data_IF_327146081806
#
_entry.id   IF_327146081806
#
_cell.length_a   1.000
_cell.length_b   1.000
_cell.length_c   1.000
_cell.angle_alpha   90.00
_cell.angle_beta   90.00
_cell.angle_gamma   90.00
#
_symmetry.space_group_name_H-M   'P 1'
#
loop_
_entity.id
_entity.type
_entity.pdbx_description
1 polymer ?
#
# COMPACT_ATOMS: atom_id res chain seq x y z
N UNK A 1 12.54 29.70 -4.84
CA UNK A 1 12.69 28.72 -3.86
C UNK A 1 12.25 27.37 -4.14
N UNK A 2 13.03 26.32 -4.54
CA UNK A 2 12.54 24.97 -5.27
C UNK A 2 11.73 23.99 -4.13
N UNK A 3 10.57 24.41 -4.21
CA UNK A 3 10.03 23.34 -3.87
C UNK A 3 10.30 21.60 -4.03
N UNK A 4 11.11 21.05 -3.21
CA UNK A 4 11.41 19.86 -3.23
C UNK A 4 10.24 18.89 -3.13
N UNK A 5 9.89 18.23 -4.20
CA UNK A 5 8.82 17.44 -4.14
C UNK A 5 9.08 16.38 -3.56
N UNK A 6 8.85 16.00 -2.02
CA UNK A 6 8.69 15.18 -1.16
C UNK A 6 8.04 13.63 -2.01
N UNK A 7 9.03 12.71 -1.94
CA UNK A 7 9.10 11.56 -2.66
C UNK A 7 7.27 10.64 -2.78
N UNK A 8 6.59 9.67 -3.62
CA UNK A 8 5.11 9.45 -3.83
C UNK A 8 5.67 7.99 -3.67
N UNK A 9 5.27 7.13 -2.85
CA UNK A 9 4.94 5.62 -3.66
C UNK A 9 6.35 4.99 -2.77
N UNK A 10 6.32 4.21 -1.82
CA UNK A 10 6.63 3.17 -1.03
C UNK A 10 6.27 1.51 -1.67
N UNK A 11 7.28 0.85 -1.67
CA UNK A 11 6.39 -0.63 -2.46
C UNK A 11 7.69 -1.13 -1.53
N UNK A 12 6.98 -2.27 -0.88
CA UNK A 12 7.83 -3.62 -0.11
C UNK A 12 7.71 -4.68 -0.76
N UNK A 13 8.90 -5.20 -1.50
CA UNK A 13 8.87 -6.65 -2.08
C UNK A 13 8.90 -7.68 -0.49
N UNK A 14 8.15 -8.36 -0.52
CA UNK A 14 7.95 -9.72 0.76
C UNK A 14 8.87 -10.91 0.18
N UNK A 15 9.89 -11.36 0.49
CA UNK A 15 10.64 -12.60 1.19
C UNK A 15 9.69 -13.42 2.08
N UNK A 16 9.60 -14.73 1.68
CA UNK A 16 9.19 -15.78 2.48
C UNK A 16 9.53 -17.20 2.01
N UNK A 17 10.11 -18.21 2.31
CA UNK A 17 10.38 -19.40 2.12
C UNK A 17 9.21 -20.07 2.41
N UNK A 18 9.00 -21.12 1.22
CA UNK A 18 8.30 -22.42 0.61
C UNK A 18 7.16 -22.60 2.28
N UNK A 19 6.11 -23.44 1.65
CA UNK A 19 5.14 -24.12 2.74
C UNK A 19 4.71 -23.64 4.26
N UNK A 20 3.89 -22.71 3.67
CA UNK A 20 2.77 -21.37 5.30
C UNK A 20 2.44 -20.41 4.33
N UNK A 21 0.84 -19.70 4.37
CA UNK A 21 0.67 -18.43 3.96
C UNK A 21 0.76 -17.34 4.78
N UNK A 22 2.11 -17.61 5.60
CA UNK A 22 2.05 -16.29 6.99
C UNK A 22 3.94 -16.96 7.00
N UNK A 23 4.40 -16.08 5.92
CA UNK A 23 5.94 -16.11 6.26
C UNK A 23 6.72 -14.70 6.51
N UNK A 24 7.03 -14.11 7.49
CA UNK A 24 6.83 -12.47 7.93
C UNK A 24 8.44 -11.62 7.78
N UNK A 25 8.34 -11.23 6.55
CA UNK A 25 9.21 -10.61 6.79
C UNK A 25 9.52 -8.87 7.61
N UNK A 26 7.80 -8.93 8.34
CA UNK A 26 7.70 -7.68 9.21
C UNK A 26 7.01 -6.19 8.17
N UNK A 27 6.51 -6.50 7.55
CA UNK A 27 5.89 -5.96 6.60
C UNK A 27 4.30 -4.75 7.30
N UNK A 28 3.62 -5.71 7.19
CA UNK A 28 2.17 -5.55 8.20
C UNK A 28 2.80 -5.17 9.29
N UNK A 29 3.41 -6.04 10.04
CA UNK A 29 3.90 -5.21 11.66
C UNK A 29 4.52 -3.82 11.65
N UNK A 30 5.24 -3.65 10.11
CA UNK A 30 5.86 -2.22 10.04
C UNK A 30 4.27 -0.75 9.97
N UNK A 31 3.82 -1.51 8.87
CA UNK A 31 2.93 -0.90 8.60
C UNK A 31 1.77 -0.13 10.05
N UNK A 32 1.03 -1.33 10.64
CA UNK A 32 0.89 -1.20 11.89
C UNK A 32 1.48 -0.57 13.60
N UNK A 33 3.04 -0.52 13.12
CA UNK A 33 3.99 0.30 14.14
C UNK A 33 3.86 1.57 13.22
N UNK A 34 4.02 1.97 12.45
CA UNK A 34 3.45 3.54 11.62
C UNK A 34 2.18 4.24 11.70
N UNK A 35 1.62 3.39 11.54
CA UNK A 35 -0.16 3.82 11.80
C UNK A 35 -0.67 3.93 13.45
N UNK A 36 0.54 3.11 14.59
CA UNK A 36 0.54 3.09 15.86
C UNK A 36 -0.87 2.20 16.04
N UNK A 37 -1.31 1.23 15.62
CA UNK A 37 -2.50 0.19 15.29
C UNK A 37 -1.48 -1.07 15.97
N UNK A 38 -2.88 -2.04 16.18
CA UNK A 38 -1.91 -3.13 16.84
C UNK A 38 -0.64 -3.33 17.74
N UNK A 39 -0.52 -2.38 18.77
CA UNK A 39 0.91 -2.47 19.73
C UNK A 39 0.95 -3.44 20.44
N UNK A 40 0.12 -3.97 21.02
CA UNK A 40 -0.23 -5.42 22.06
C UNK A 40 0.51 -5.92 22.92
N UNK A 41 2.10 -6.42 22.01
CA UNK A 41 2.98 -6.95 22.67
C UNK A 41 4.24 -6.57 22.15
N UNK A 42 3.94 -4.92 21.02
CA UNK A 42 5.35 -4.78 20.67
C UNK A 42 6.17 -3.79 21.08
N UNK A 43 7.39 -4.38 21.84
CA UNK A 43 8.39 -3.22 21.86
C UNK A 43 8.60 -2.13 20.64
N UNK A 44 8.48 -1.15 20.53
CA UNK A 44 8.78 0.19 19.44
C UNK A 44 10.30 0.55 20.13
N UNK A 45 11.01 0.67 19.86
CA UNK A 45 12.62 1.77 19.73
C UNK A 45 12.47 2.57 17.97
N UNK A 46 12.53 3.67 18.45
CA UNK A 46 12.96 4.98 17.46
C UNK A 46 11.50 5.82 17.56
N UNK A 47 11.96 6.77 16.57
CA UNK A 47 10.78 8.04 16.82
C UNK A 47 9.76 7.39 15.41
N UNK A 48 8.68 8.39 15.20
CA UNK A 48 7.52 8.55 13.99
C UNK A 48 7.33 9.94 13.74
N UNK A 49 8.00 10.43 12.72
CA UNK A 49 8.30 11.57 12.69
C UNK A 49 6.96 12.19 11.38
N UNK A 50 6.47 13.13 11.11
CA UNK A 50 5.54 13.49 9.90
C UNK A 50 5.44 15.06 9.79
N UNK A 51 6.72 15.41 8.74
CA UNK A 51 6.94 16.74 8.29
C UNK A 51 7.79 16.94 9.65
N UNK A 52 8.83 16.16 9.96
CA UNK A 52 9.56 16.50 11.39
C UNK A 52 9.64 16.36 12.44
N UNK A 53 7.64 16.75 12.68
CA UNK A 53 7.00 16.58 13.87
C UNK A 53 7.13 15.15 14.27
N UNK A 54 7.25 14.46 16.02
CA UNK A 54 6.96 13.86 16.13
C UNK A 54 5.27 13.71 16.64
N UNK A 55 5.03 12.55 16.12
CA UNK A 55 3.74 12.37 15.48
C UNK A 55 2.81 11.38 16.71
N UNK A 56 3.75 10.43 17.12
CA UNK A 56 2.92 9.44 18.11
C UNK A 56 1.69 8.78 17.86
N UNK A 57 1.13 8.86 18.89
CA UNK A 57 -0.37 7.96 18.12
C UNK A 57 -1.19 9.11 17.37
N UNK A 58 -1.24 10.29 17.09
CA UNK A 58 -1.64 11.03 16.31
C UNK A 58 -1.62 11.08 15.35
N UNK A 59 -0.55 10.30 14.73
CA UNK A 59 -0.93 9.71 13.00
C UNK A 59 -1.90 9.51 12.43
N UNK A 60 -3.39 8.62 13.09
CA UNK A 60 -4.35 8.56 13.11
C UNK A 60 -5.04 9.58 12.23
N UNK A 61 -4.49 10.30 12.91
CA UNK A 61 -5.53 11.90 12.65
C UNK A 61 -4.80 12.24 10.89
N UNK A 62 -4.13 11.74 10.35
CA UNK A 62 -3.40 12.93 9.68
C UNK A 62 -3.15 11.43 8.13
N UNK A 63 -3.20 10.16 8.58
CA UNK A 63 -3.28 8.86 7.52
C UNK A 63 -4.83 8.35 7.66
N UNK A 64 -4.65 7.73 6.08
CA UNK A 64 -5.55 6.90 6.52
C UNK A 64 -4.98 5.13 5.69
N UNK A 65 -5.61 4.13 6.57
CA UNK A 65 -5.14 2.90 6.15
C UNK A 65 -6.37 2.26 5.55
N UNK A 66 -5.93 1.25 4.10
CA UNK A 66 -6.58 0.79 3.78
C UNK A 66 -6.05 -0.62 4.22
N UNK A 67 -7.37 -2.01 4.63
CA UNK A 67 -6.46 -2.95 4.99
C UNK A 67 -6.89 -3.65 3.55
N UNK A 68 -6.23 -5.05 3.98
CA UNK A 68 -6.06 -6.26 2.81
C UNK A 68 -7.15 -6.83 2.55
N UNK A 69 -7.90 -6.99 3.38
CA UNK A 69 -9.72 -7.18 3.22
C UNK A 69 -10.28 -6.49 2.95
N UNK A 70 -11.29 -6.53 2.18
CA UNK A 70 -12.01 -5.42 2.27
C UNK A 70 -13.76 -5.71 2.88
N UNK A 71 -13.66 -5.33 4.09
CA UNK A 71 -14.99 -5.89 4.59
C UNK A 71 -16.22 -4.92 4.37
N UNK A 72 -17.55 -5.32 3.63
CA UNK A 72 -18.29 -4.46 2.74
C UNK A 72 -19.67 -4.79 3.57
N UNK A 73 -20.55 -4.70 3.50
CA UNK A 73 -21.94 -4.60 3.30
C UNK A 73 -22.21 -4.74 1.90
N UNK A 74 -22.84 -6.15 1.70
CA UNK A 74 -22.39 -6.49 -0.02
C UNK A 74 -23.90 -6.13 -0.22
N UNK A 75 -25.09 -5.69 0.70
CA UNK A 75 -26.48 -5.18 0.24
C UNK A 75 -26.93 -4.01 -0.19
N UNK A 76 -25.29 -3.08 0.48
CA UNK A 76 -25.27 -1.77 0.21
C UNK A 76 -24.88 -1.32 -1.50
N UNK A 77 -25.16 -0.20 -2.27
CA UNK A 77 -24.74 0.27 -3.53
C UNK A 77 -23.67 0.88 -3.40
N UNK A 78 -23.15 1.10 -4.01
CA UNK A 78 -21.45 1.62 -3.72
C UNK A 78 -21.63 3.21 -3.43
N UNK A 79 -22.62 3.85 -4.00
CA UNK A 79 -23.27 5.62 -3.78
C UNK A 79 -23.46 5.57 -2.64
N UNK A 80 -24.00 4.64 -2.12
CA UNK A 80 -25.05 4.39 -0.36
C UNK A 80 -24.27 4.32 0.73
N UNK A 81 -23.43 2.91 0.47
CA UNK A 81 -21.38 3.07 1.21
C UNK A 81 -21.15 4.16 1.61
N UNK A 82 -20.71 4.85 0.15
CA UNK A 82 -19.98 6.44 0.33
C UNK A 82 -20.43 7.26 1.32
N UNK A 83 -21.93 7.37 0.88
CA UNK A 83 -22.96 8.59 1.35
C UNK A 83 -23.09 8.36 2.98
N UNK A 84 -22.97 6.89 3.50
CA UNK A 84 -22.88 6.59 4.94
C UNK A 84 -21.58 6.83 5.74
N UNK A 85 -20.84 6.64 4.70
CA UNK A 85 -19.13 6.77 5.15
C UNK A 85 -19.32 8.64 5.35
N UNK A 86 -19.28 8.82 4.53
CA UNK A 86 -19.15 10.93 4.23
C UNK A 86 -20.36 10.84 5.56
N UNK A 87 -21.61 10.39 6.19
CA UNK A 87 -21.93 11.43 6.94
C UNK A 87 -21.46 11.10 8.41
N UNK A 88 -20.84 9.73 8.60
CA UNK A 88 -20.45 9.36 10.00
C UNK A 88 -19.19 9.83 9.92
N UNK A 89 -17.74 10.29 8.74
CA UNK A 89 -15.97 10.63 8.89
C UNK A 89 -15.92 11.73 8.93
N UNK A 90 -16.65 12.12 8.03
CA UNK A 90 -16.55 13.75 7.39
C UNK A 90 -16.60 14.98 8.77
N UNK A 91 -16.11 15.82 8.96
CA UNK A 91 -16.41 16.91 9.70
C UNK A 91 -17.72 17.15 10.17
N UNK A 92 -18.19 17.32 11.53
CA UNK A 92 -19.42 17.81 11.71
C UNK A 92 -20.15 19.20 11.35
N UNK A 93 -18.67 19.99 11.07
CA UNK A 93 -19.04 21.19 10.50
C UNK A 93 -19.41 21.51 8.76
N UNK A 94 -18.93 20.53 8.25
CA UNK A 94 -18.96 20.39 6.49
C UNK A 94 -20.88 20.31 6.03
N UNK A 95 -21.13 20.86 5.45
CA UNK A 95 -22.89 21.23 5.48
C UNK A 95 -23.09 20.00 4.37
N UNK A 96 -24.43 19.30 4.69
CA UNK A 96 -24.71 18.56 3.42
C UNK A 96 -24.24 18.21 2.18
N UNK A 97 -24.78 19.61 1.45
CA UNK A 97 -24.19 20.15 -0.10
C UNK A 97 -22.57 19.58 -0.16
N UNK A 98 -22.25 20.02 0.80
CA UNK A 98 -20.49 20.06 0.37
C UNK A 98 -19.97 18.64 0.57
N UNK A 99 -20.84 18.02 1.39
CA UNK A 99 -20.69 16.41 1.74
C UNK A 99 -21.11 15.60 0.07
N UNK A 100 -21.96 15.83 0.36
CA UNK A 100 -22.56 15.40 -1.09
C UNK A 100 -21.87 15.69 -2.52
N UNK A 101 -21.39 16.85 -2.06
CA UNK A 101 -20.37 17.03 -3.39
C UNK A 101 -18.59 16.51 -3.24
N UNK A 102 -18.30 16.71 -1.97
CA UNK A 102 -17.20 15.42 -2.00
C UNK A 102 -17.28 14.12 -2.07
N UNK A 103 -18.21 13.66 -1.72
CA UNK A 103 -18.52 12.30 -2.16
C UNK A 103 -18.79 12.31 -3.87
N UNK A 104 -18.82 12.82 -4.35
CA UNK A 104 -19.26 13.30 -6.18
C UNK A 104 -17.40 13.14 -6.40
N UNK A 105 -16.83 13.94 -6.18
CA UNK A 105 -15.58 14.16 -6.54
C UNK A 105 -14.89 13.30 -6.19
N UNK A 106 -14.56 12.67 -4.77
CA UNK A 106 -14.42 10.86 -4.66
C UNK A 106 -14.28 9.79 -5.32
N UNK A 107 -16.02 9.99 -5.72
CA UNK A 107 -16.43 8.91 -7.07
C UNK A 107 -15.89 8.92 -8.31
N UNK A 108 -15.93 10.46 -8.38
CA UNK A 108 -15.17 10.59 -9.93
C UNK A 108 -13.40 10.30 -9.93
N UNK A 109 -12.67 10.74 -8.66
CA UNK A 109 -11.71 10.75 -8.77
C UNK A 109 -11.23 8.86 -9.19
N UNK A 110 -11.78 8.15 -8.03
CA UNK A 110 -12.10 6.69 -8.26
C UNK A 110 -12.33 6.04 -9.80
N UNK A 111 -12.94 6.21 -10.19
CA UNK A 111 -13.40 6.08 -11.54
C UNK A 111 -14.56 4.81 -11.30
N UNK A 112 -15.48 4.97 -10.24
CA UNK A 112 -17.08 4.36 -9.57
C UNK A 112 -18.20 4.75 -9.84
N UNK A 113 -18.08 6.13 -10.73
CA UNK A 113 -18.91 6.79 -11.27
C UNK A 113 -20.23 5.78 -11.82
N UNK A 114 -19.60 4.75 -12.99
CA UNK A 114 -20.36 3.88 -13.90
C UNK A 114 -21.17 2.97 -12.87
N UNK A 115 -20.74 2.63 -12.07
CA UNK A 115 -21.26 1.06 -10.33
C UNK A 115 -21.54 2.47 -9.73
N UNK A 116 -21.78 3.52 -9.35
CA UNK A 116 -22.65 3.81 -8.19
C UNK A 116 -23.82 3.59 -7.86
N UNK A 117 -24.72 2.77 -9.00
CA UNK A 117 -26.03 2.45 -8.41
C UNK A 117 -25.74 0.82 -8.26
N UNK A 118 -24.64 0.00 -8.12
CA UNK A 118 -24.57 -1.35 -8.46
C UNK A 118 -24.33 -1.64 -6.85
N UNK A 119 -24.93 -2.42 -6.59
CA UNK A 119 -24.59 -3.46 -5.11
C UNK A 119 -23.59 -3.78 -5.19
N UNK A 120 -22.52 -3.71 -3.66
CA UNK A 120 -21.64 -4.44 -4.21
C UNK A 120 -21.05 -5.80 -4.00
N UNK A 121 -22.02 -6.67 -3.72
CA UNK A 121 -22.55 -7.90 -3.63
C UNK A 121 -21.50 -8.54 -2.34
N UNK A 122 -21.43 -9.77 -2.82
CA UNK A 122 -20.55 -10.84 -1.97
C UNK A 122 -19.62 -11.70 -2.70
N UNK A 123 -17.87 -11.12 -2.61
CA UNK A 123 -17.62 -12.56 -3.52
C UNK A 123 -17.93 -13.49 -3.38
N UNK A 124 -17.89 -14.22 -4.50
CA UNK A 124 -18.30 -15.80 -4.82
C UNK A 124 -19.85 -16.13 -4.52
N UNK A 125 -20.47 -15.18 -3.36
CA UNK A 125 -21.86 -15.36 -3.39
C UNK A 125 -22.84 -14.75 -3.76
N UNK A 126 -22.67 -13.33 -3.86
CA UNK A 126 -23.40 -12.32 -4.22
C UNK A 126 -22.86 -11.46 -5.31
N UNK A 127 -23.24 -11.51 -6.72
CA UNK A 127 -23.28 -10.65 -7.41
C UNK A 127 -23.19 -9.32 -7.43
N UNK A 128 -21.75 -8.44 -7.72
CA UNK A 128 -21.60 -7.12 -7.34
C UNK A 128 -20.68 -6.38 -8.16
N UNK A 129 -20.08 -5.72 -7.79
CA UNK A 129 -19.05 -4.27 -8.23
C UNK A 129 -17.43 -5.52 -8.36
N UNK A 130 -16.94 -5.29 -9.36
CA UNK A 130 -15.43 -5.96 -9.80
C UNK A 130 -14.73 -6.30 -8.87
N UNK A 131 -12.93 -6.94 -8.63
CA UNK A 131 -12.11 -6.50 -7.18
C UNK A 131 -11.56 -5.53 -6.96
N UNK A 132 -10.86 -5.24 -8.49
CA UNK A 132 -10.36 -4.00 -8.56
C UNK A 132 -11.63 -2.85 -8.49
N UNK A 133 -12.86 -2.22 -8.77
CA UNK A 133 -13.41 -1.67 -8.20
C UNK A 133 -14.26 -1.75 -6.57
N UNK A 134 -14.14 -3.20 -6.05
CA UNK A 134 -13.84 -2.86 -4.32
C UNK A 134 -12.88 -2.25 -4.22
N UNK A 135 -11.55 -2.71 -4.13
CA UNK A 135 -10.44 -1.72 -4.10
C UNK A 135 -10.66 -0.31 -3.98
N UNK A 136 -11.10 0.07 -5.22
CA UNK A 136 -11.10 1.43 -5.41
C UNK A 136 -12.39 2.30 -4.50
N UNK A 137 -13.05 1.56 -4.43
CA UNK A 137 -14.33 1.87 -3.18
C UNK A 137 -13.60 1.85 -1.93
N UNK A 138 -12.90 0.68 -1.31
CA UNK A 138 -12.43 0.98 -0.05
C UNK A 138 -10.91 2.41 -0.03
N UNK A 139 -10.36 2.66 -1.15
CA UNK A 139 -9.64 3.65 -1.16
C UNK A 139 -10.87 5.52 -1.00
N UNK A 140 -12.04 4.90 -1.75
CA UNK A 140 -12.80 5.95 -2.00
C UNK A 140 -13.63 6.57 -0.61
N UNK A 141 -13.81 5.34 0.29
CA UNK A 141 -13.91 5.54 1.42
C UNK A 141 -13.09 6.45 2.05
N UNK A 142 -12.00 6.06 2.52
CA UNK A 142 -10.94 6.67 3.00
C UNK A 142 -10.52 8.10 2.29
N UNK A 143 -10.25 8.21 1.27
CA UNK A 143 -10.18 9.79 0.58
C UNK A 143 -11.01 10.66 0.74
N UNK A 144 -12.86 10.13 1.74
CA UNK A 144 -13.61 11.11 1.96
C UNK A 144 -13.32 11.84 2.65
N UNK A 145 -12.61 11.83 3.84
CA UNK A 145 -11.74 13.06 4.82
C UNK A 145 -10.37 13.75 4.55
N UNK A 146 -9.91 13.47 2.97
CA UNK A 146 -8.75 13.98 2.30
C UNK A 146 -7.69 13.94 3.02
N UNK A 147 -7.40 12.40 3.50
CA UNK A 147 -6.02 12.81 4.40
C UNK A 147 -4.63 12.85 3.09
N UNK A 148 -4.34 13.61 4.39
CA UNK A 148 -2.62 14.20 3.33
C UNK A 148 -1.89 12.24 3.46
N UNK A 149 -1.53 11.28 4.30
CA UNK A 149 -0.77 10.45 4.12
C UNK A 149 -2.05 9.21 3.67
N UNK A 150 -1.57 8.19 3.19
CA UNK A 150 -2.64 6.78 2.97
C UNK A 150 -1.65 5.76 3.09
N UNK A 151 -1.90 4.84 3.91
CA UNK A 151 -1.23 3.45 4.18
C UNK A 151 -2.12 2.44 3.70
N UNK A 152 -1.93 1.12 2.42
CA UNK A 152 -2.47 0.53 1.73
C UNK A 152 -1.70 -0.74 2.03
N UNK A 153 -2.58 -1.70 2.38
CA UNK A 153 -1.71 -3.18 2.73
C UNK A 153 -1.83 -3.89 1.97
N UNK A 154 -1.07 -5.13 0.97
CA UNK A 154 -1.54 -5.56 -0.07
C UNK A 154 -2.78 -5.20 -0.97
N UNK A 155 -2.55 -4.17 -1.71
CA UNK A 155 -3.90 -3.55 -2.12
C UNK A 155 -4.00 -4.03 -3.55
N UNK A 156 -3.10 -4.85 -4.05
CA UNK A 156 -3.31 -5.84 -4.94
C UNK A 156 -3.41 -7.27 -5.46
N UNK A 157 -3.86 -7.72 -3.87
CA UNK A 157 -3.88 -9.18 -3.49
C UNK A 157 -5.70 -9.68 -4.19
N UNK A 158 -4.86 -10.89 -4.47
CA UNK A 158 -6.49 -11.66 -5.02
C UNK A 158 -6.80 -10.74 -6.40
N UNK A 159 -6.06 -9.90 -6.97
CA UNK A 159 -6.13 -9.46 -8.44
C UNK A 159 -5.44 -9.85 -9.86
N UNK A 160 -6.22 -10.03 -10.46
CA UNK A 160 -5.36 -10.27 -11.77
C UNK A 160 -4.58 -8.82 -12.04
N UNK A 161 -3.35 -9.67 -13.38
CA UNK A 161 -2.84 -8.55 -13.12
C UNK A 161 -2.63 -7.28 -13.48
N UNK A 162 -4.09 -7.03 -14.90
CA UNK A 162 -4.74 -6.02 -15.25
C UNK A 162 -5.33 -4.97 -14.43
N UNK A 163 -5.98 -5.96 -13.60
CA UNK A 163 -6.64 -5.00 -12.12
C UNK A 163 -5.87 -4.25 -10.89
N UNK A 164 -4.60 -4.97 -11.14
CA UNK A 164 -3.41 -4.79 -9.78
C UNK A 164 -2.74 -3.47 -10.25
N UNK A 165 -2.66 -3.63 -12.07
CA UNK A 165 -1.93 -2.53 -12.35
C UNK A 165 -3.11 -1.52 -12.62
N UNK A 166 -4.38 -0.91 -12.59
CA UNK A 166 -5.48 -0.34 -12.73
C UNK A 166 -5.50 0.39 -11.18
N UNK A 167 -5.11 -0.56 -10.11
CA UNK A 167 -5.11 -0.24 -8.86
C UNK A 167 -3.76 0.79 -8.59
N UNK A 168 -2.82 0.04 -8.71
CA UNK A 168 -1.38 1.01 -8.67
C UNK A 168 -1.84 2.00 -9.50
N UNK A 169 -2.34 2.32 -10.68
CA UNK A 169 -2.22 3.33 -10.95
C UNK A 169 -2.95 4.70 -10.51
N UNK A 170 -4.54 4.13 -9.78
CA UNK A 170 -4.47 5.14 -8.95
C UNK A 170 -4.63 5.64 -8.00
N UNK A 171 -3.78 4.46 -7.24
CA UNK A 171 -2.70 5.19 -5.83
C UNK A 171 -2.10 6.15 -6.46
N UNK A 172 -1.03 6.00 -7.77
CA UNK A 172 0.05 7.15 -8.41
C UNK A 172 -0.52 8.02 -8.50
N UNK A 173 -1.76 8.25 -9.41
CA UNK A 173 -2.80 9.75 -9.28
C UNK A 173 -3.15 10.01 -8.31
N UNK A 174 -3.30 9.64 -7.00
CA UNK A 174 -3.53 9.92 -5.94
C UNK A 174 -1.91 10.86 -5.45
N UNK A 175 -1.16 9.99 -5.57
CA UNK A 175 0.20 10.78 -4.94
C UNK A 175 0.40 11.95 -5.91
N UNK A 176 0.20 11.92 -7.29
CA UNK A 176 0.02 13.51 -7.77
C UNK A 176 -0.55 14.27 -7.81
N UNK A 177 -1.50 14.08 -6.39
CA UNK A 177 -2.21 15.51 -5.92
C UNK A 177 -1.85 16.02 -4.94
N UNK A 178 -0.40 14.84 -4.29
CA UNK A 178 0.47 16.22 -2.71
C UNK A 178 -0.08 14.94 -2.01
N UNK A 179 -0.61 13.94 -2.32
CA UNK A 179 -0.32 13.16 -0.94
C UNK A 179 0.61 11.99 -0.71
N UNK A 180 1.16 11.31 0.38
CA UNK A 180 1.98 10.41 -0.10
C UNK A 180 1.62 9.14 0.76
N UNK A 181 1.62 8.22 -0.31
CA UNK A 181 1.16 6.85 -0.26
C UNK A 181 1.68 6.06 -0.18
N UNK A 182 1.97 4.93 0.64
CA UNK A 182 2.47 4.08 1.30
C UNK A 182 1.66 2.74 1.31
N UNK A 183 2.52 1.80 0.40
CA UNK A 183 1.87 0.62 0.12
C UNK A 183 2.62 -0.88 0.32
N UNK A 184 2.15 -2.09 0.76
CA UNK A 184 2.86 -3.31 0.74
C UNK A 184 2.01 -3.79 -0.73
N UNK A 185 3.59 -4.66 -1.28
CA UNK A 185 2.94 -5.50 -2.35
C UNK A 185 3.38 -6.57 -2.57
N UNK A 186 2.77 -7.81 -2.58
CA UNK A 186 3.56 -9.35 -2.58
C UNK A 186 3.62 -9.73 -4.12
N UNK A 187 4.69 -9.74 -4.81
CA UNK A 187 5.32 -10.26 -5.57
C UNK A 187 4.41 -9.93 -6.83
N UNK A 188 4.76 -8.06 -7.53
CA UNK A 188 4.31 -7.11 -8.28
C UNK A 188 5.28 -7.76 -9.81
N UNK A 189 4.14 -7.95 -10.87
CA UNK A 189 4.42 -7.94 -12.38
C UNK A 189 5.62 -6.75 -12.54
N UNK A 190 6.48 -7.01 -13.33
CA UNK A 190 7.41 -6.01 -13.98
C UNK A 190 7.04 -4.63 -14.31
N UNK A 191 5.43 -4.66 -14.84
CA UNK A 191 4.96 -3.48 -15.19
C UNK A 191 4.40 -2.68 -13.74
N UNK A 192 4.06 -3.49 -12.65
CA UNK A 192 3.64 -2.71 -11.19
C UNK A 192 4.87 -2.79 -10.97
N UNK A 193 5.79 -2.98 -10.83
CA UNK A 193 7.03 -2.67 -10.05
C UNK A 193 7.35 -2.01 -10.50
N UNK A 194 7.76 -1.43 -12.56
CA UNK A 194 8.09 0.09 -12.90
C UNK A 194 7.25 1.22 -12.39
N UNK A 195 6.03 0.93 -11.79
CA UNK A 195 5.85 2.20 -11.43
C UNK A 195 5.65 3.13 -10.14
N UNK A 196 6.93 2.47 -9.11
CA UNK A 196 7.20 3.38 -8.36
C UNK A 196 7.99 4.11 -8.66
N UNK A 197 7.96 5.01 -7.18
CA UNK A 197 9.20 5.95 -7.38
C UNK A 197 10.02 5.77 -6.47
N UNK A 198 9.80 4.93 -5.20
CA UNK A 198 10.95 4.19 -4.17
C UNK A 198 10.43 2.79 -4.24
N UNK A 199 11.42 2.35 -3.27
CA UNK A 199 11.16 1.16 -2.67
C UNK A 199 11.80 0.86 -1.43
N UNK A 200 11.27 0.19 -0.65
CA UNK A 200 11.56 -0.08 1.09
C UNK A 200 11.63 -2.15 0.78
N UNK A 201 12.40 -2.16 0.57
CA UNK A 201 13.04 -4.27 0.52
C UNK A 201 13.57 -4.11 2.23
N UNK A 202 12.44 -5.63 2.32
CA UNK A 202 12.47 -5.84 3.61
C UNK A 202 13.06 -7.58 3.45
N UNK A 203 13.80 -7.92 4.59
CA UNK A 203 14.06 -9.49 4.41
C UNK A 203 14.30 -9.92 6.45
N UNK A 204 13.45 -10.54 7.08
CA UNK A 204 13.64 -10.43 8.43
C UNK A 204 13.73 -9.74 9.24
N UNK A 205 12.60 -8.47 8.95
CA UNK A 205 12.18 -6.99 9.67
C UNK A 205 13.23 -6.21 9.60
N UNK A 206 14.58 -6.10 8.72
CA UNK A 206 15.68 -5.56 8.65
C UNK A 206 15.45 -5.02 6.93
N UNK A 207 15.75 -3.93 6.84
CA UNK A 207 15.77 -3.16 5.54
C UNK A 207 17.22 -3.69 5.17
N UNK A 208 16.61 -4.39 3.45
CA UNK A 208 17.71 -5.15 2.89
C UNK A 208 18.09 -3.59 1.56
N UNK A 209 17.31 -2.33 1.04
CA UNK A 209 17.35 -1.14 -0.08
C UNK A 209 16.07 -0.55 0.71
N UNK A 210 16.59 0.73 0.76
CA UNK A 210 15.73 1.81 0.87
C UNK A 210 15.82 2.69 -0.26
N UNK A 211 15.27 3.45 -1.35
CA UNK A 211 15.67 4.23 -2.08
C UNK A 211 14.70 4.72 -3.16
N UNK A 212 14.93 5.37 -4.42
CA UNK A 212 14.44 5.01 -5.40
C UNK A 212 14.76 4.19 -6.47
N UNK A 213 13.28 3.46 -6.90
CA UNK A 213 12.69 2.51 -7.91
C UNK A 213 14.06 2.27 -8.55
N UNK A 214 14.34 3.00 -9.47
CA UNK A 214 15.40 3.16 -10.73
C UNK A 214 17.06 2.51 -10.02
N UNK A 215 17.51 3.21 -8.96
CA UNK A 215 18.87 2.66 -8.53
C UNK A 215 19.06 1.38 -7.93
N UNK A 216 18.18 1.16 -7.34
CA UNK A 216 18.04 -0.60 -6.92
C UNK A 216 18.72 -1.65 -7.60
N UNK A 217 18.55 -2.03 -8.85
CA UNK A 217 19.39 -3.16 -9.47
C UNK A 217 20.50 -2.27 -9.63
N UNK A 218 21.44 -1.35 -9.55
CA UNK A 218 23.10 -0.80 -9.77
C UNK A 218 23.43 -1.30 -8.57
N UNK A 219 22.34 -0.95 -7.26
CA UNK A 219 22.59 -1.03 -5.84
C UNK A 219 23.29 -2.63 -5.39
N UNK A 220 22.27 -3.70 -6.13
CA UNK A 220 22.52 -4.71 -6.47
C UNK A 220 23.49 -5.49 -6.68
N UNK A 221 23.97 -4.72 -7.76
CA UNK A 221 24.98 -5.02 -8.59
C UNK A 221 25.97 -4.88 -7.70
N UNK A 222 26.59 -3.60 -7.22
CA UNK A 222 27.98 -3.05 -6.51
C UNK A 222 27.80 -4.54 -5.36
N UNK A 223 26.67 -5.24 -4.58
CA UNK A 223 26.85 -6.25 -3.87
C UNK A 223 27.19 -7.62 -4.45
N UNK A 224 27.61 -7.43 -5.61
CA UNK A 224 27.73 -8.98 -6.73
C UNK A 224 26.84 -9.63 -7.04
N UNK A 225 25.49 -8.53 -7.30
CA UNK A 225 24.64 -9.53 -7.54
C UNK A 225 23.59 -9.19 -8.98
N UNK A 226 23.68 -9.64 -9.89
CA UNK A 226 23.19 -8.98 -11.64
C UNK A 226 21.82 -10.24 -11.64
N UNK A 227 20.98 -9.07 -12.41
CA UNK A 227 19.63 -9.34 -12.64
C UNK A 227 19.86 -9.86 -14.12
N UNK A 228 19.38 -11.00 -14.22
CA UNK A 228 18.80 -11.67 -15.81
C UNK A 228 18.46 -10.32 -16.71
N UNK A 229 18.81 -10.48 -18.00
CA UNK A 229 18.35 -9.64 -18.83
C UNK A 229 16.60 -9.66 -19.35
N UNK A 230 15.99 -10.63 -19.15
CA UNK A 230 14.51 -11.20 -18.99
C UNK A 230 13.86 -11.74 -17.74
N UNK A 231 14.50 -11.34 -17.01
CA UNK A 231 13.76 -11.40 -15.48
C UNK A 231 13.30 -10.56 -14.97
N UNK A 232 12.14 -10.21 -14.17
CA UNK A 232 11.12 -9.40 -12.94
C UNK A 232 12.44 -9.00 -11.94
N UNK A 233 12.51 -8.00 -11.96
CA UNK A 233 13.56 -7.09 -11.38
C UNK A 233 12.76 -7.71 -9.71
N UNK A 234 11.96 -7.51 -9.87
CA UNK A 234 11.18 -7.66 -8.10
C UNK A 234 11.45 -9.11 -7.63
N UNK A 235 11.28 -9.92 -8.74
CA UNK A 235 11.41 -11.45 -8.40
C UNK A 235 12.89 -11.60 -7.85
N UNK A 236 13.80 -11.32 -8.84
CA UNK A 236 15.22 -11.24 -8.38
C UNK A 236 15.29 -10.66 -7.15
N UNK A 237 14.78 -9.43 -6.81
CA UNK A 237 15.27 -8.85 -5.63
C UNK A 237 14.86 -9.70 -4.63
N UNK A 238 13.85 -10.35 -4.31
CA UNK A 238 12.94 -11.04 -3.19
C UNK A 238 13.36 -12.57 -3.52
N UNK A 239 13.80 -13.49 -4.46
CA UNK A 239 14.43 -14.57 -4.44
C UNK A 239 16.12 -14.10 -3.94
N UNK A 240 16.55 -13.32 -4.24
CA UNK A 240 18.22 -12.83 -3.56
C UNK A 240 18.42 -12.52 -2.24
N UNK A 241 17.07 -11.75 -2.01
CA UNK A 241 16.51 -12.01 -0.08
C UNK A 241 16.42 -12.78 0.49
N UNK A 242 16.27 -13.73 -0.38
CA UNK A 242 15.59 -15.35 0.15
C UNK A 242 16.57 -15.86 0.87
N UNK A 243 16.03 -16.29 2.09
CA UNK A 243 17.30 -17.34 3.25
C UNK A 243 16.69 -18.71 2.65
N UNK A 244 17.33 -19.47 2.13
CA UNK A 244 17.47 -20.76 2.06
C UNK A 244 18.05 -21.47 2.66
N UNK A 245 17.27 -22.25 3.21
CA UNK A 245 17.30 -23.86 4.38
C UNK A 245 19.10 -24.32 4.13
N UNK A 246 19.29 -24.26 5.10
CA UNK A 246 21.07 -24.68 5.04
C UNK A 246 22.10 -23.71 4.73
N UNK A 247 22.00 -22.73 4.60
CA UNK A 247 22.48 -21.93 4.30
C UNK A 247 22.21 -20.41 5.09
N UNK A 248 21.62 -20.14 6.29
CA UNK A 248 20.92 -19.27 6.99
C UNK A 248 21.67 -18.44 7.59
N UNK A 249 23.08 -18.12 8.04
CA UNK A 249 24.12 -17.72 8.50
C UNK A 249 24.82 -17.07 7.09
N UNK A 250 24.92 -16.66 5.94
CA UNK A 250 25.27 -16.50 4.97
C UNK A 250 23.86 -15.60 4.66
N UNK A 251 22.96 -15.97 4.42
CA UNK A 251 21.66 -15.06 3.78
C UNK A 251 21.62 -13.94 4.81
N UNK A 252 21.95 -14.33 6.22
CA UNK A 252 21.58 -13.33 6.85
C UNK A 252 23.07 -11.99 7.26
N UNK A 253 23.98 -12.55 6.53
CA UNK A 253 25.57 -11.73 6.43
C UNK A 253 24.71 -10.71 5.42
N UNK A 254 24.16 -11.24 3.98
CA UNK A 254 24.27 -10.09 3.42
C UNK A 254 22.72 -9.50 3.25
N UNK A 255 22.17 -9.37 4.22
CA UNK A 255 20.87 -8.51 4.93
C UNK A 255 21.37 -7.66 6.09
N UNK A 256 22.83 -7.95 6.34
CA UNK A 256 23.15 -7.35 7.95
C UNK A 256 24.04 -6.16 7.26
N UNK A 257 25.30 -6.44 6.16
CA UNK A 257 26.53 -5.50 5.89
C UNK A 257 26.25 -4.26 5.06
N UNK A 258 24.69 -4.85 4.00
CA UNK A 258 24.08 -4.32 3.18
C UNK A 258 25.12 -4.30 1.77
N UNK A 259 24.57 -3.85 0.71
CA UNK A 259 25.03 -3.83 -0.69
C UNK A 259 26.21 -2.74 -0.91
#
# INVERSE_FOLDING_TARGET
>A
MGHDKQPNGFMNGKVSHGGGEHGGAGKTTLLNVLNSRNRGNLIVDGDIRVNDKLIGKGITSVSAYVQQDDVFVGALKVKEHLWFQAMLRMDPEISFKDRERRMKEVMHEMSLTKCQDTSIGIPGKVKGISGGEMKRLSFAAELLTNPPLMFCDEPTSGLDSYMAQNVVDTLKRMAATGKTVVCTIHQPSSEVFAMFDRILLMAEGRVAYMGPAKDTLEYFKSGGFTCPVNYNPADFFIHTLAIVPGEEAECQDIVRVGF
#
